data_IF_978744812954
#
_entry.id   IF_978744812954
#
_cell.length_a   1.000
_cell.length_b   1.000
_cell.length_c   1.000
_cell.angle_alpha   90.00
_cell.angle_beta   90.00
_cell.angle_gamma   90.00
#
_symmetry.space_group_name_H-M   'P 1'
#
loop_
_entity.id
_entity.type
_entity.pdbx_description
1 polymer ?
#
# COMPACT_ATOMS: atom_id res chain seq x y z
N UNK A 1 -21.56 14.60 12.20
CA UNK A 1 -20.39 13.51 11.93
C UNK A 1 -20.72 13.18 10.15
N UNK A 2 -19.85 13.75 9.48
CA UNK A 2 -19.52 13.15 8.07
C UNK A 2 -19.51 11.70 8.03
N UNK A 3 -20.86 11.02 7.88
CA UNK A 3 -20.78 9.31 7.46
C UNK A 3 -19.80 8.39 6.55
N UNK A 4 -18.70 8.16 7.25
CA UNK A 4 -17.41 7.23 6.82
C UNK A 4 -18.35 6.16 6.18
N UNK A 5 -18.34 6.06 4.60
CA UNK A 5 -18.97 4.89 4.03
C UNK A 5 -17.91 3.91 4.39
N UNK A 6 -18.05 3.12 5.15
CA UNK A 6 -17.50 1.26 4.91
C UNK A 6 -17.96 1.06 3.52
N UNK A 7 -17.46 1.60 2.49
CA UNK A 7 -17.91 -0.13 1.76
C UNK A 7 -17.16 -1.79 2.56
N UNK A 8 -18.48 -2.10 3.02
CA UNK A 8 -17.92 -2.80 3.82
C UNK A 8 -18.00 -4.28 2.76
N UNK A 9 -16.98 -5.35 3.07
CA UNK A 9 -16.63 -6.31 1.95
C UNK A 9 -15.76 -6.06 1.08
N UNK A 10 -14.67 -6.16 1.04
CA UNK A 10 -13.91 -6.21 -0.51
C UNK A 10 -14.24 -7.38 -0.84
N UNK A 11 -14.70 -7.76 -2.22
CA UNK A 11 -15.19 -8.92 -2.70
C UNK A 11 -13.68 -9.74 -3.78
N UNK A 12 -14.03 -10.99 -3.98
CA UNK A 12 -13.65 -11.64 -4.68
C UNK A 12 -13.36 -11.03 -5.68
N UNK A 13 -14.62 -10.40 -6.46
CA UNK A 13 -13.86 -9.07 -7.66
C UNK A 13 -13.36 -8.12 -7.57
N UNK A 14 -13.26 -7.66 -6.10
CA UNK A 14 -11.94 -6.29 -6.20
C UNK A 14 -10.33 -6.94 -6.37
N UNK A 15 -10.41 -8.30 -5.87
CA UNK A 15 -9.06 -9.04 -6.11
C UNK A 15 -8.76 -8.95 -7.87
N UNK A 16 -9.95 -9.24 -8.77
CA UNK A 16 -9.55 -8.85 -9.69
C UNK A 16 -9.34 -7.46 -10.64
N UNK A 17 -9.79 -6.67 -9.82
CA UNK A 17 -9.28 -4.89 -9.96
C UNK A 17 -7.65 -4.41 -9.94
N UNK A 18 -7.03 -5.25 -9.65
CA UNK A 18 -5.47 -4.86 -8.79
C UNK A 18 -4.69 -6.17 -10.33
N UNK A 19 -5.40 -7.07 -10.81
CA UNK A 19 -5.23 -7.96 -11.81
C UNK A 19 -4.22 -7.25 -13.03
N UNK A 20 -5.02 -6.45 -13.94
CA UNK A 20 -4.58 -5.88 -14.95
C UNK A 20 -4.11 -4.05 -14.89
N UNK A 21 -3.83 -4.06 -13.24
CA UNK A 21 -2.95 -2.60 -13.20
C UNK A 21 -1.24 -2.65 -13.76
N UNK A 22 -0.81 -2.06 -14.06
CA UNK A 22 0.00 -1.24 -14.64
C UNK A 22 1.12 -0.23 -13.76
N UNK A 23 2.29 -0.03 -14.10
CA UNK A 23 2.19 1.54 -13.54
C UNK A 23 2.20 2.34 -14.73
N UNK A 24 1.52 2.28 -15.46
CA UNK A 24 1.25 3.17 -16.73
C UNK A 24 -0.72 3.61 -16.45
N UNK A 25 -0.51 2.73 -16.46
CA UNK A 25 -2.32 2.73 -16.37
C UNK A 25 -3.29 2.01 -15.30
N UNK A 26 -4.57 1.94 -14.98
CA UNK A 26 -5.49 1.16 -14.10
C UNK A 26 -6.74 0.80 -14.41
N UNK A 27 -7.37 0.31 -14.46
CA UNK A 27 -9.10 -0.41 -15.10
C UNK A 27 -9.83 -0.04 -13.18
N UNK A 28 -10.90 0.83 -14.40
CA UNK A 28 -11.93 1.62 -12.74
C UNK A 28 -12.75 -0.21 -12.94
N UNK A 29 -13.79 0.06 -12.00
CA UNK A 29 -15.12 -0.88 -11.98
C UNK A 29 -15.79 -1.07 -13.08
N UNK A 30 -15.96 -0.16 -13.70
CA UNK A 30 -16.60 -0.28 -14.96
C UNK A 30 -16.14 -0.27 -16.13
N UNK A 31 -14.75 -1.35 -15.90
CA UNK A 31 -13.99 -1.29 -17.23
C UNK A 31 -13.17 -0.56 -17.91
N UNK A 32 -13.74 0.94 -17.27
CA UNK A 32 -12.62 1.94 -17.78
C UNK A 32 -11.40 1.95 -17.60
N UNK A 33 -10.30 2.21 -18.73
CA UNK A 33 -9.13 2.08 -18.48
C UNK A 33 -8.54 3.86 -18.12
N UNK A 34 -7.88 3.85 -17.07
CA UNK A 34 -7.94 5.67 -16.57
C UNK A 34 -6.72 5.93 -17.25
N UNK A 35 -6.34 7.05 -17.66
CA UNK A 35 -5.24 7.73 -18.23
C UNK A 35 -5.42 9.02 -18.00
N UNK A 36 -4.37 9.90 -17.99
CA UNK A 36 -2.97 9.79 -17.93
C UNK A 36 -2.30 9.58 -16.79
N UNK A 37 -1.19 8.99 -16.12
CA UNK A 37 -0.55 8.54 -15.37
C UNK A 37 0.37 10.38 -15.04
N UNK A 38 0.17 11.37 -13.78
CA UNK A 38 0.70 12.00 -13.42
C UNK A 38 2.76 11.87 -13.77
N UNK A 39 3.14 13.38 -14.54
CA UNK A 39 4.31 13.25 -15.02
C UNK A 39 4.94 13.07 -13.83
N UNK A 40 4.74 13.38 -12.53
CA UNK A 40 5.03 13.27 -11.22
C UNK A 40 4.43 13.52 -10.38
N UNK A 41 5.09 12.66 -9.26
CA UNK A 41 4.35 12.77 -7.91
C UNK A 41 3.88 13.71 -7.13
N UNK A 42 2.63 13.91 -6.89
CA UNK A 42 2.11 15.31 -6.06
C UNK A 42 2.36 15.07 -4.60
N UNK A 43 2.56 15.88 -3.58
CA UNK A 43 3.18 16.09 -2.80
C UNK A 43 2.20 15.35 -1.63
N UNK A 44 0.48 15.60 -1.91
CA UNK A 44 -0.32 14.86 -1.50
C UNK A 44 -0.12 12.65 -1.09
N UNK A 45 0.53 12.96 -2.63
CA UNK A 45 0.56 11.26 -2.23
C UNK A 45 1.73 10.77 -1.77
N UNK A 46 2.71 11.75 -1.70
CA UNK A 46 4.22 11.51 -1.19
C UNK A 46 3.88 11.76 0.65
N UNK A 47 2.58 12.34 0.96
CA UNK A 47 1.91 12.61 2.25
C UNK A 47 1.47 10.93 2.88
N UNK A 48 0.36 10.16 1.83
CA UNK A 48 0.42 9.24 2.14
C UNK A 48 1.54 7.69 2.06
N UNK A 49 2.28 7.73 1.07
CA UNK A 49 3.30 6.67 1.10
C UNK A 49 4.02 7.13 3.01
N UNK A 50 3.71 8.29 2.98
CA UNK A 50 4.79 8.62 4.50
C UNK A 50 3.69 8.12 5.90
N UNK A 51 2.34 8.38 5.45
CA UNK A 51 1.17 7.95 6.74
C UNK A 51 1.58 9.38 7.54
N UNK A 52 1.00 10.08 6.63
CA UNK A 52 1.12 11.97 7.43
C UNK A 52 0.15 12.41 5.98
N UNK A 53 -0.25 13.91 6.82
CA UNK A 53 -0.85 14.66 6.41
C UNK A 53 -0.16 15.63 5.90
N UNK A 54 -1.34 15.83 4.40
CA UNK A 54 -0.19 17.07 3.44
C UNK A 54 0.48 18.16 4.30
N UNK A 55 -0.82 18.43 4.90
CA UNK A 55 -0.16 19.63 6.12
C UNK A 55 0.74 19.87 6.87
N UNK A 56 0.90 18.32 7.65
CA UNK A 56 2.15 17.83 8.52
C UNK A 56 3.47 18.07 7.79
N UNK A 57 3.55 17.38 6.42
CA UNK A 57 4.65 17.37 5.87
C UNK A 57 5.00 18.43 4.69
N UNK A 58 4.06 19.69 5.05
CA UNK A 58 4.26 20.83 4.67
C UNK A 58 4.82 21.89 5.81
N UNK A 59 4.76 21.58 7.03
CA UNK A 59 5.63 22.17 8.05
C UNK A 59 7.03 21.77 7.88
N UNK A 60 7.72 20.44 7.72
CA UNK A 60 8.69 20.19 7.33
C UNK A 60 9.28 20.00 6.20
N UNK A 61 8.59 21.11 5.52
CA UNK A 61 8.96 20.49 3.95
C UNK A 61 9.17 22.01 3.50
N UNK A 62 10.81 22.35 3.40
CA UNK A 62 11.00 23.94 3.07
C UNK A 62 11.36 24.65 1.41
N UNK A 63 10.95 23.60 0.54
CA UNK A 63 11.12 23.57 -0.66
C UNK A 63 9.91 24.21 -1.11
N UNK A 64 9.97 24.33 -2.82
CA UNK A 64 8.94 25.05 -3.20
C UNK A 64 8.21 24.31 -4.28
N UNK A 65 8.51 22.61 -4.07
CA UNK A 65 8.07 22.14 -5.53
C UNK A 65 6.84 21.01 -4.69
N UNK A 66 6.02 21.33 -4.88
CA UNK A 66 4.90 20.45 -5.25
C UNK A 66 4.77 19.23 -5.62
N UNK A 67 5.52 18.64 -6.58
CA UNK A 67 5.66 17.57 -7.42
C UNK A 67 7.39 16.95 -6.78
N UNK A 68 7.35 15.44 -7.35
CA UNK A 68 8.47 15.13 -7.14
C UNK A 68 8.94 14.14 -8.08
N UNK A 69 9.98 13.83 -8.35
CA UNK A 69 10.37 12.56 -9.39
C UNK A 69 10.42 11.27 -9.29
N UNK A 70 9.48 10.36 -9.82
CA UNK A 70 9.51 9.33 -9.29
C UNK A 70 10.42 8.33 -8.99
N UNK A 71 11.48 8.43 -9.76
CA UNK A 71 13.29 7.81 -9.22
C UNK A 71 13.36 8.00 -8.01
N UNK A 72 13.14 9.56 -7.47
CA UNK A 72 14.02 9.77 -6.17
C UNK A 72 13.10 9.49 -5.07
N UNK A 73 11.32 9.11 -5.22
CA UNK A 73 10.65 8.81 -4.14
C UNK A 73 10.80 7.32 -3.93
N UNK A 74 10.87 6.67 -5.43
CA UNK A 74 11.28 5.02 -5.72
C UNK A 74 12.37 4.69 -4.80
N UNK A 75 13.52 5.93 -4.42
CA UNK A 75 14.89 5.39 -3.82
C UNK A 75 14.98 5.72 -2.82
N UNK A 76 13.89 6.65 -2.36
CA UNK A 76 13.79 6.69 -0.66
C UNK A 76 12.64 5.32 -0.18
N UNK A 77 11.68 5.08 -0.74
CA UNK A 77 11.32 3.30 -0.50
C UNK A 77 12.17 2.68 -0.33
N UNK A 78 12.92 2.03 -1.49
CA UNK A 78 14.06 1.08 -1.67
C UNK A 78 15.19 1.18 -0.48
N UNK A 79 15.16 2.20 -0.15
CA UNK A 79 16.25 2.36 0.93
C UNK A 79 15.42 2.26 2.34
N UNK A 80 14.00 2.27 2.48
CA UNK A 80 13.91 1.89 4.11
C UNK A 80 14.26 0.27 4.41
N UNK A 81 14.73 0.83 5.76
CA UNK A 81 15.84 0.21 6.30
C UNK A 81 15.51 -1.66 6.86
N UNK A 82 13.73 -1.56 7.10
CA UNK A 82 13.56 -3.35 7.22
C UNK A 82 13.89 -3.83 6.24
N UNK A 83 13.22 -3.42 4.88
CA UNK A 83 13.43 -4.24 3.68
C UNK A 83 14.52 -4.07 2.60
N UNK A 84 15.34 -3.06 3.88
CA UNK A 84 16.74 -3.02 2.09
C UNK A 84 17.29 -4.11 1.20
N UNK A 85 17.59 -3.49 0.61
CA UNK A 85 18.01 -4.36 -1.09
C UNK A 85 17.28 -6.19 -1.06
N UNK A 86 15.87 -5.87 -0.31
CA UNK A 86 15.02 -7.22 -0.05
C UNK A 86 13.75 -6.47 -0.95
N UNK A 87 13.70 -5.38 -1.19
CA UNK A 87 12.54 -4.69 -2.33
C UNK A 87 12.65 -3.61 -3.15
N UNK A 88 12.16 -4.09 -4.09
CA UNK A 88 11.98 -2.85 -5.25
C UNK A 88 10.63 -1.99 -5.48
N UNK A 89 10.69 -0.71 -5.06
CA UNK A 89 9.33 0.22 -5.79
C UNK A 89 9.01 0.64 -6.55
N UNK A 90 8.00 0.46 -7.63
CA UNK A 90 7.56 1.30 -8.52
C UNK A 90 6.22 2.10 -7.91
N UNK A 91 6.07 3.60 -8.25
CA UNK A 91 4.97 3.98 -7.73
C UNK A 91 4.33 4.65 -9.11
N UNK A 92 3.10 4.99 -9.15
CA UNK A 92 2.67 5.89 -10.13
C UNK A 92 1.42 6.96 -9.28
N UNK A 93 0.94 7.55 -10.00
CA UNK A 93 0.16 8.84 -9.38
C UNK A 93 -1.10 8.87 -10.52
N UNK A 94 -1.88 8.91 -10.31
CA UNK A 94 -3.49 9.38 -11.03
C UNK A 94 -4.25 10.10 -10.32
N UNK A 95 -4.92 11.17 -10.80
CA UNK A 95 -6.03 12.08 -10.78
C UNK A 95 -6.52 11.73 -9.25
N UNK A 96 -7.15 10.51 -9.17
CA UNK A 96 -8.28 9.86 -7.99
C UNK A 96 -7.49 8.56 -7.50
N UNK A 97 -6.02 8.28 -7.99
CA UNK A 97 -5.27 7.19 -7.29
C UNK A 97 -4.07 7.12 -6.96
N UNK A 98 -3.60 6.32 -6.19
CA UNK A 98 -2.04 5.76 -6.11
C UNK A 98 -1.79 4.71 -6.50
N UNK A 99 -1.11 4.19 -7.46
CA UNK A 99 -0.66 2.75 -7.54
C UNK A 99 0.45 2.72 -6.68
N UNK A 100 1.24 1.42 -6.17
CA UNK A 100 2.63 0.72 -5.74
C UNK A 100 2.52 -0.48 -6.21
N UNK A 101 3.34 -1.01 -6.77
CA UNK A 101 4.17 -2.04 -6.94
C UNK A 101 5.48 -2.32 -5.99
N UNK A 102 5.54 -3.40 -4.97
CA UNK A 102 6.58 -3.63 -4.56
C UNK A 102 7.11 -5.32 -4.86
N UNK A 103 8.23 -5.06 -5.49
CA UNK A 103 9.12 -6.44 -5.76
C UNK A 103 10.09 -6.80 -4.76
N UNK A 104 9.80 -8.02 -4.17
CA UNK A 104 10.54 -8.34 -2.73
C UNK A 104 11.28 -9.46 -3.31
N UNK A 105 12.06 -9.64 -2.50
CA UNK A 105 13.03 -11.32 -2.85
C UNK A 105 12.97 -12.04 -2.51
N UNK A 106 13.10 -13.44 -3.57
CA UNK A 106 12.51 -14.75 -2.99
C UNK A 106 13.41 -15.13 -1.89
N UNK A 107 14.21 -14.58 -1.29
CA UNK A 107 14.79 -14.67 0.04
C UNK A 107 13.60 -14.19 1.36
N UNK A 108 12.84 -13.18 1.05
CA UNK A 108 11.19 -13.31 2.20
C UNK A 108 10.33 -14.38 1.84
N UNK A 109 10.16 -15.33 3.05
CA UNK A 109 8.87 -16.24 3.05
C UNK A 109 8.12 -15.57 2.96
N UNK A 110 7.39 -16.46 1.73
CA UNK A 110 5.93 -16.04 0.84
C UNK A 110 4.87 -16.84 0.96
N UNK A 111 3.43 -16.73 1.20
CA UNK A 111 2.21 -17.47 1.74
C UNK A 111 2.01 -18.37 0.49
N UNK A 112 2.06 -19.57 0.45
CA UNK A 112 1.20 -20.44 -0.67
C UNK A 112 0.18 -19.51 -0.78
N UNK A 113 -0.82 -19.62 -0.25
CA UNK A 113 -1.98 -19.08 -0.49
C UNK A 113 -2.12 -16.86 -0.82
N UNK A 114 -2.50 -16.78 -1.32
CA UNK A 114 -2.33 -15.43 -1.66
C UNK A 114 -3.16 -14.33 -1.02
N UNK A 115 -4.09 -15.00 -0.20
CA UNK A 115 -4.59 -14.12 1.11
C UNK A 115 -3.75 -13.88 2.38
N UNK A 116 -2.47 -14.46 2.27
CA UNK A 116 -2.05 -14.31 3.46
C UNK A 116 -0.57 -13.48 3.03
N UNK A 117 0.51 -13.27 4.09
CA UNK A 117 1.28 -12.08 3.85
C UNK A 117 2.30 -12.31 4.84
N UNK A 118 3.53 -12.13 4.46
CA UNK A 118 4.50 -12.27 5.56
C UNK A 118 4.48 -11.39 6.65
N UNK A 119 5.09 -10.95 7.87
CA UNK A 119 5.03 -9.92 8.63
C UNK A 119 6.12 -9.11 8.31
N UNK A 120 7.06 -9.18 7.91
CA UNK A 120 8.15 -8.80 6.83
C UNK A 120 7.51 -7.48 5.98
N UNK A 121 6.86 -8.56 4.94
CA UNK A 121 6.09 -7.49 4.10
C UNK A 121 5.23 -6.75 4.35
N UNK A 122 4.43 -6.77 5.38
CA UNK A 122 3.04 -6.30 6.17
C UNK A 122 3.77 -4.95 7.26
N UNK A 123 4.72 -5.26 7.55
CA UNK A 123 5.42 -4.10 8.38
C UNK A 123 6.00 -3.13 7.09
N UNK A 124 6.78 -3.77 5.95
CA UNK A 124 7.36 -2.34 5.25
C UNK A 124 5.99 -1.55 4.59
N UNK A 125 4.56 -2.32 4.19
CA UNK A 125 3.81 -1.86 3.93
C UNK A 125 2.87 -0.52 4.39
N UNK A 126 3.20 -1.03 5.95
CA UNK A 126 2.46 -0.46 7.20
C UNK A 126 3.72 0.93 7.53
N UNK A 127 4.24 1.07 7.03
CA UNK A 127 6.10 1.40 7.70
C UNK A 127 5.85 0.96 9.22
N UNK A 128 5.68 0.42 9.97
CA UNK A 128 5.79 -0.09 11.00
C UNK A 128 6.85 -1.17 11.49
N UNK A 129 6.97 -1.39 12.75
CA UNK A 129 8.19 -2.50 12.94
C UNK A 129 7.11 -3.56 13.00
N UNK A 130 8.37 -4.88 13.15
CA UNK A 130 7.37 -6.41 12.57
C UNK A 130 6.85 -6.44 14.23
N UNK A 131 7.07 -6.14 15.00
CA UNK A 131 6.99 -6.50 16.22
C UNK A 131 5.68 -6.29 16.51
N UNK A 132 5.42 -4.79 16.22
CA UNK A 132 4.18 -4.01 16.29
C UNK A 132 3.02 -4.75 15.70
N UNK A 133 3.44 -5.16 14.12
CA UNK A 133 2.32 -6.31 13.62
C UNK A 133 1.78 -7.32 14.35
N UNK A 134 2.96 -8.52 14.95
CA UNK A 134 3.03 -9.83 15.86
C UNK A 134 1.94 -9.05 16.81
N UNK A 135 2.42 -8.23 17.76
CA UNK A 135 1.39 -7.82 19.08
C UNK A 135 0.03 -8.00 18.63
N UNK A 136 -0.16 -7.01 17.59
CA UNK A 136 -1.75 -6.78 16.83
C UNK A 136 -2.28 -7.91 16.49
N UNK A 137 -1.34 -8.72 15.50
CA UNK A 137 -2.03 -9.66 15.06
C UNK A 137 -2.43 -10.86 16.15
N UNK A 138 -1.30 -10.96 17.11
CA UNK A 138 -1.78 -12.10 18.35
C UNK A 138 -3.12 -11.32 19.21
N UNK A 139 -3.30 -9.94 19.37
CA UNK A 139 -4.58 -9.62 19.94
C UNK A 139 -5.79 -10.34 19.36
N UNK A 140 -5.37 -10.25 17.84
CA UNK A 140 -7.11 -10.35 16.97
C UNK A 140 -6.53 -11.49 16.79
N UNK A 141 -6.08 -12.29 16.70
CA UNK A 141 -5.94 -13.43 16.71
C UNK A 141 -5.82 -14.32 14.95
N UNK A 142 -5.07 -12.71 14.21
CA UNK A 142 -4.87 -12.87 13.45
C UNK A 142 -3.06 -13.41 12.82
N UNK A 143 -2.29 -13.92 13.53
CA UNK A 143 -0.97 -14.44 13.26
C UNK A 143 -1.17 -15.77 13.42
N UNK A 144 -0.39 -16.07 12.44
CA UNK A 144 -0.25 -17.62 11.57
C UNK A 144 1.19 -17.79 10.97
N UNK A 145 1.03 -19.13 11.29
CA UNK A 145 2.80 -19.60 10.72
C UNK A 145 2.49 -20.80 10.50
N UNK A 146 3.80 -21.29 9.04
CA UNK A 146 4.11 -22.01 8.80
C UNK A 146 5.01 -23.59 8.82
N UNK A 147 5.62 -24.54 8.92
CA UNK A 147 6.28 -25.34 9.65
C UNK A 147 7.94 -25.13 9.52
N UNK A 148 7.58 -24.08 8.86
CA UNK A 148 9.56 -23.39 9.28
C UNK A 148 9.46 -21.97 10.01
N UNK A 149 8.37 -22.14 10.69
CA UNK A 149 7.55 -20.88 11.76
C UNK A 149 8.41 -19.18 11.25
N UNK A 150 7.89 -19.58 9.92
CA UNK A 150 7.58 -17.95 9.51
C UNK A 150 6.21 -17.39 9.93
N UNK A 151 5.97 -16.16 9.63
CA UNK A 151 5.00 -15.64 10.19
C UNK A 151 4.25 -14.65 9.00
N UNK A 152 2.87 -15.03 9.95
CA UNK A 152 2.04 -14.62 8.00
C UNK A 152 0.49 -13.88 9.20
N UNK A 153 0.11 -12.41 8.24
CA UNK A 153 -1.18 -12.16 8.42
C UNK A 153 -2.03 -12.44 7.23
N UNK A 154 -3.25 -12.31 7.67
CA UNK A 154 -3.91 -11.89 6.15
C UNK A 154 -4.58 -10.82 5.59
N UNK A 155 -4.14 -10.60 3.94
CA UNK A 155 -3.67 -9.60 3.59
C UNK A 155 -5.26 -8.51 3.89
N UNK A 156 -6.44 -9.13 3.88
CA UNK A 156 -7.53 -8.00 4.57
C UNK A 156 -7.19 -7.15 5.69
N UNK A 157 -6.69 -7.88 6.56
CA UNK A 157 -6.05 -7.11 7.85
C UNK A 157 -5.34 -6.00 7.93
N UNK A 158 -4.28 -6.16 6.86
CA UNK A 158 -3.27 -5.39 6.75
C UNK A 158 -3.84 -3.89 5.94
N UNK A 159 -5.66 -4.62 4.79
CA UNK A 159 -5.43 -3.36 3.96
C UNK A 159 -6.68 -2.60 4.81
N UNK A 160 -7.65 -3.28 5.89
CA UNK A 160 -8.08 -2.53 7.20
C UNK A 160 -7.11 -1.36 7.67
N UNK A 161 -6.07 -1.89 8.50
CA UNK A 161 -5.23 -1.05 9.06
C UNK A 161 -4.72 -0.03 8.12
N UNK A 162 -4.57 -0.25 7.08
CA UNK A 162 -3.69 1.43 6.14
C UNK A 162 -4.90 2.04 6.29
N UNK A 163 -6.30 1.42 5.88
CA UNK A 163 -7.41 2.03 5.23
C UNK A 163 -7.92 3.16 6.61
N UNK A 164 -7.61 2.70 8.07
CA UNK A 164 -8.01 2.99 9.15
C UNK A 164 -6.67 4.27 9.42
N UNK A 165 -5.56 3.91 9.07
CA UNK A 165 -4.07 5.01 9.06
C UNK A 165 -4.53 5.82 8.02
N UNK A 166 -5.37 5.72 6.85
CA UNK A 166 -5.74 7.09 6.01
C UNK A 166 -6.51 7.87 6.80
N UNK A 167 -7.84 6.96 6.68
CA UNK A 167 -9.02 7.90 7.21
C UNK A 167 -8.72 8.62 8.90
N UNK A 168 -7.63 8.15 9.58
CA UNK A 168 -6.98 9.09 10.66
C UNK A 168 -6.61 10.54 9.91
N UNK A 169 -6.33 10.18 9.25
CA UNK A 169 -5.51 11.24 8.30
C UNK A 169 -6.32 12.39 7.80
N UNK A 170 -7.52 12.00 7.69
CA UNK A 170 -8.69 12.75 7.02
C UNK A 170 -8.75 12.21 5.23
N UNK A 171 -7.85 10.98 5.19
CA UNK A 171 -8.23 10.80 3.62
C UNK A 171 -9.29 9.88 3.48
N UNK A 172 -10.37 10.13 2.57
CA UNK A 172 -11.60 8.67 2.08
C UNK A 172 -10.65 8.41 1.22
N UNK A 173 -10.52 6.91 0.86
CA UNK A 173 -9.90 5.97 0.37
C UNK A 173 -10.78 4.55 0.17
N UNK A 174 -10.48 4.10 -0.61
CA UNK A 174 -10.35 2.60 -0.68
C UNK A 174 -9.07 2.05 -1.30
N UNK A 175 -8.66 0.37 -0.33
CA UNK A 175 -7.49 0.11 -0.70
C UNK A 175 -7.76 -1.31 -1.20
N UNK A 176 -6.93 -1.40 -2.09
CA UNK A 176 -7.12 -3.14 -2.55
C UNK A 176 -5.56 -3.41 -2.88
N UNK A 177 -5.05 -4.81 -2.13
CA UNK A 177 -3.87 -5.46 -2.00
C UNK A 177 -4.00 -6.50 -2.39
N UNK A 178 -2.77 -6.52 -3.72
CA UNK A 178 -2.79 -7.98 -4.08
C UNK A 178 -1.65 -8.81 -4.28
N UNK A 179 -1.52 -10.06 -3.24
CA UNK A 179 0.01 -10.82 -3.63
C UNK A 179 -0.44 -11.41 -4.75
N UNK A 180 0.48 -12.24 -5.26
CA UNK A 180 0.75 -13.50 -5.90
C UNK A 180 1.54 -14.62 -5.92
N UNK A 181 2.25 -14.57 -4.78
CA UNK A 181 3.15 -15.89 -3.71
C UNK A 181 4.47 -15.60 -4.79
N UNK A 182 4.85 -14.49 -5.18
CA UNK A 182 5.99 -14.52 -6.27
C UNK A 182 7.12 -13.12 -5.81
N UNK A 183 6.57 -13.07 -4.45
CA UNK A 183 6.98 -12.19 -3.73
C UNK A 183 6.52 -10.30 -4.33
N UNK A 184 5.81 -10.61 -5.22
CA UNK A 184 5.09 -9.02 -5.98
C UNK A 184 3.75 -8.52 -5.02
N UNK A 185 3.96 -7.46 -4.74
CA UNK A 185 2.50 -6.87 -3.70
C UNK A 185 2.21 -5.70 -4.93
N UNK A 186 0.69 -6.43 -5.38
CA UNK A 186 0.36 -4.85 -5.80
C UNK A 186 -0.67 -3.87 -4.92
N UNK A 187 -0.75 -2.87 -4.88
CA UNK A 187 -1.65 -1.58 -3.75
C UNK A 187 -2.12 -0.35 -4.97
N UNK A 188 -3.48 -0.86 -5.13
CA UNK A 188 -4.33 0.31 -5.46
C UNK A 188 -4.68 1.33 -4.33
N UNK A 189 -4.77 2.58 -4.80
CA UNK A 189 -5.27 3.75 -3.40
C UNK A 189 -6.31 4.77 -4.35
N UNK A 190 -7.64 4.18 -3.99
CA UNK A 190 -8.67 5.14 -4.40
C UNK A 190 -8.89 6.01 -3.25
N UNK A 191 -8.99 7.47 -4.34
CA UNK A 191 -9.38 8.60 -3.42
C UNK A 191 -10.80 9.04 -3.93
N UNK A 192 -11.26 9.40 -2.87
CA UNK A 192 -12.57 10.34 -3.63
C UNK A 192 -11.76 11.84 -3.78
N UNK A 193 -12.26 11.87 -4.56
CA UNK A 193 -11.96 13.09 -5.25
C UNK A 193 -12.71 14.80 -4.52
N UNK A 194 -12.49 15.85 -4.01
CA UNK A 194 -13.10 16.77 -3.84
C UNK A 194 -13.79 17.43 -4.95
#
# INVERSE_FOLDING_TARGET
MKKIIYKGTIEESDYNRVKDIDSENYITPDGTTVLPKLTQMPLRDLAILSFTSENELKKYYTGNEEYFSYSVVELMLDTRIQTSNLSRHKVSSFEDALYLLYNYSEEIPQADDPKYLSILIAADILNVEEEDIIEEARRDNKLYSDEDKNLFVPVRWIGDWYNDALAALGVSSVIYIQTRGTGKVKILIERDLE
#
